data_IF_169039568211
#
_entry.id   IF_169039568211
#
_cell.length_a   1.000
_cell.length_b   1.000
_cell.length_c   1.000
_cell.angle_alpha   90.00
_cell.angle_beta   90.00
_cell.angle_gamma   90.00
#
_symmetry.space_group_name_H-M   'P 1'
#
loop_
_entity.id
_entity.type
_entity.pdbx_description
1 polymer ?
#
# COMPACT_ATOMS: atom_id res chain seq x y z
N UNK A 1 1.98 -27.01 -12.49
CA UNK A 1 2.90 -26.71 -11.28
C UNK A 1 1.90 -25.68 -9.93
N UNK A 2 1.69 -24.37 -10.64
CA UNK A 2 1.28 -23.12 -9.49
C UNK A 2 -0.38 -23.77 -9.59
N UNK A 3 -0.98 -24.04 -10.44
CA UNK A 3 -2.41 -23.65 -9.96
C UNK A 3 -2.83 -25.34 -9.31
N UNK A 4 -1.87 -26.65 -9.30
CA UNK A 4 -2.06 -27.50 -8.49
C UNK A 4 -2.68 -27.21 -6.94
N UNK A 5 -1.77 -26.06 -6.31
CA UNK A 5 -1.71 -25.41 -5.06
C UNK A 5 -2.90 -24.95 -4.67
N UNK A 6 -3.74 -24.09 -4.84
CA UNK A 6 -4.84 -23.46 -4.86
C UNK A 6 -3.89 -21.95 -4.09
N UNK A 7 -3.01 -21.70 -4.54
CA UNK A 7 -2.20 -20.41 -3.96
C UNK A 7 -2.76 -19.38 -4.41
N UNK A 8 -2.11 -18.38 -4.12
CA UNK A 8 -2.21 -16.69 -5.19
C UNK A 8 -0.96 -16.54 -5.30
N UNK A 9 -1.27 -15.57 -6.74
CA UNK A 9 -0.20 -15.60 -7.93
C UNK A 9 0.70 -15.50 -6.80
N UNK A 10 1.83 -15.73 -6.98
CA UNK A 10 3.21 -14.30 -5.69
C UNK A 10 2.97 -13.31 -5.83
N UNK A 11 2.79 -12.75 -7.49
CA UNK A 11 2.81 -11.33 -7.61
C UNK A 11 1.78 -10.41 -6.36
N UNK A 12 0.60 -11.07 -6.58
CA UNK A 12 -0.41 -10.67 -5.25
C UNK A 12 0.21 -10.80 -3.95
N UNK A 13 0.86 -11.64 -3.39
CA UNK A 13 1.68 -11.92 -2.50
C UNK A 13 2.59 -11.14 -1.98
N UNK A 14 3.40 -10.40 -3.06
CA UNK A 14 4.24 -9.68 -3.01
C UNK A 14 3.93 -8.44 -2.86
N UNK A 15 2.51 -7.99 -3.51
CA UNK A 15 1.86 -6.43 -3.53
C UNK A 15 1.51 -6.46 -1.93
N UNK A 16 0.38 -7.57 -1.58
CA UNK A 16 0.02 -7.80 0.28
C UNK A 16 1.16 -7.22 0.96
N UNK A 17 2.16 -7.81 0.37
CA UNK A 17 3.28 -8.22 1.97
C UNK A 17 4.05 -6.31 1.80
N UNK A 18 3.88 -6.13 0.53
CA UNK A 18 4.77 -4.60 0.63
C UNK A 18 3.68 -3.72 1.27
N UNK A 19 2.51 -3.87 0.64
CA UNK A 19 1.46 -2.75 1.70
C UNK A 19 1.27 -3.06 2.77
N UNK A 20 0.96 -3.96 3.39
CA UNK A 20 1.17 -4.49 5.13
C UNK A 20 2.63 -3.80 5.54
N UNK A 21 3.89 -3.72 4.78
CA UNK A 21 4.95 -3.33 5.42
C UNK A 21 4.58 -1.94 6.02
N UNK A 22 4.48 -1.23 4.74
CA UNK A 22 3.84 0.60 4.72
C UNK A 22 3.18 0.76 5.30
N UNK A 23 1.97 -0.06 5.83
CA UNK A 23 1.02 0.10 7.22
C UNK A 23 1.59 0.15 8.62
N UNK A 24 2.33 -0.59 8.70
CA UNK A 24 3.02 -1.05 10.03
C UNK A 24 4.45 0.60 10.03
N UNK A 25 4.87 0.80 8.78
CA UNK A 25 5.79 2.07 8.75
C UNK A 25 4.78 3.12 8.70
N UNK A 26 3.63 3.46 8.20
CA UNK A 26 2.38 4.68 8.66
C UNK A 26 2.32 4.83 10.11
N UNK A 27 2.41 3.53 10.99
CA UNK A 27 2.03 3.87 12.16
C UNK A 27 3.45 4.03 13.26
N UNK A 28 4.76 4.11 13.04
CA UNK A 28 5.74 4.92 13.48
C UNK A 28 6.40 3.87 14.10
N UNK A 29 5.91 2.32 14.00
CA UNK A 29 6.15 1.54 14.94
C UNK A 29 7.85 1.03 14.72
N UNK A 30 8.33 1.11 14.26
CA UNK A 30 9.73 1.18 13.58
C UNK A 30 10.84 2.28 14.26
N UNK A 31 11.77 2.11 14.81
CA UNK A 31 13.30 3.14 14.72
C UNK A 31 13.53 3.45 13.56
N UNK A 32 12.85 4.03 12.32
CA UNK A 32 13.15 4.32 10.86
C UNK A 32 12.57 5.45 10.89
N UNK A 33 13.27 6.58 10.44
CA UNK A 33 12.99 7.93 9.69
C UNK A 33 12.49 7.34 8.31
N UNK A 34 11.13 7.51 8.33
CA UNK A 34 10.03 6.96 7.23
C UNK A 34 9.54 8.55 7.04
N UNK A 35 9.61 9.29 7.53
CA UNK A 35 9.26 10.84 7.16
C UNK A 35 9.64 11.48 6.38
N UNK A 36 10.80 11.11 5.67
CA UNK A 36 11.28 11.47 4.36
C UNK A 36 10.86 10.52 3.56
N UNK A 37 10.32 9.96 3.56
CA UNK A 37 9.72 8.95 2.08
C UNK A 37 7.87 8.75 2.56
N UNK A 38 7.88 9.11 2.88
CA UNK A 38 6.36 9.16 3.58
C UNK A 38 5.42 10.57 3.81
N UNK A 39 5.86 11.40 2.78
CA UNK A 39 5.46 12.88 2.62
C UNK A 39 3.71 12.70 2.72
N UNK A 40 3.05 13.39 3.13
CA UNK A 40 1.89 13.22 3.40
C UNK A 40 0.98 14.43 1.99
N UNK A 41 0.11 13.72 1.76
CA UNK A 41 -0.13 14.72 0.49
C UNK A 41 -1.02 15.99 1.10
N UNK A 42 -0.63 16.95 0.73
CA UNK A 42 -1.61 17.70 1.51
C UNK A 42 -2.25 18.53 0.07
N UNK A 43 -3.89 17.92 0.25
CA UNK A 43 -5.20 18.03 -0.59
C UNK A 43 -5.14 19.28 -0.14
N UNK A 44 -5.45 20.83 -0.61
CA UNK A 44 -6.06 21.86 0.06
C UNK A 44 -7.90 21.54 -0.48
N UNK A 45 -8.26 21.72 0.99
CA UNK A 45 -9.52 20.97 1.09
C UNK A 45 -10.88 21.01 0.36
N UNK A 46 -10.91 20.61 -0.65
CA UNK A 46 -12.38 20.10 -1.24
C UNK A 46 -13.08 18.99 -0.46
N UNK A 47 -13.79 18.92 0.70
CA UNK A 47 -14.72 17.89 1.62
C UNK A 47 -14.74 16.38 0.74
N UNK A 48 -13.78 15.65 1.07
CA UNK A 48 -13.95 14.26 1.43
C UNK A 48 -12.88 13.64 0.09
N UNK A 49 -11.61 14.51 0.32
CA UNK A 49 -10.53 14.04 -0.18
C UNK A 49 -9.38 13.93 0.92
N UNK A 50 -9.08 12.49 0.83
CA UNK A 50 -8.78 11.80 2.59
C UNK A 50 -7.18 11.97 2.97
N UNK A 51 -7.04 12.40 4.49
CA UNK A 51 -6.30 12.81 4.87
C UNK A 51 -4.86 11.80 5.08
N UNK A 52 -4.83 10.66 4.21
CA UNK A 52 -4.00 9.48 4.74
C UNK A 52 -3.58 8.79 3.27
N UNK A 53 -3.68 9.67 2.17
CA UNK A 53 -2.58 9.47 1.09
C UNK A 53 -1.27 10.43 0.93
N UNK A 54 -0.32 9.64 0.53
CA UNK A 54 1.38 10.17 0.41
C UNK A 54 2.05 11.03 -0.82
N UNK A 55 2.35 11.53 -1.17
CA UNK A 55 2.90 12.16 -2.40
C UNK A 55 3.61 10.51 -3.10
N UNK A 56 3.45 10.92 -4.36
CA UNK A 56 4.21 9.86 -4.57
C UNK A 56 5.70 10.49 -5.75
N UNK A 57 6.56 9.70 -5.39
CA UNK A 57 8.07 10.24 -5.40
C UNK A 57 7.91 10.41 -7.06
N UNK A 58 8.98 11.40 -7.83
CA UNK A 58 8.77 11.21 -9.27
C UNK A 58 9.67 10.13 -9.61
N UNK A 59 9.53 9.55 -10.62
CA UNK A 59 10.48 8.46 -11.41
C UNK A 59 11.12 8.65 -12.50
N UNK A 60 12.46 9.13 -12.83
CA UNK A 60 13.46 9.01 -13.94
C UNK A 60 13.29 7.92 -14.72
N UNK A 61 13.44 6.72 -13.79
CA UNK A 61 13.89 5.41 -14.37
C UNK A 61 12.70 4.41 -13.89
N UNK A 62 12.94 3.08 -14.73
CA UNK A 62 12.35 2.29 -14.49
C UNK A 62 12.53 1.30 -13.03
N UNK A 63 13.92 1.60 -13.15
CA UNK A 63 14.28 0.93 -11.34
C UNK A 63 13.61 1.49 -10.29
N UNK A 64 13.62 2.18 -10.65
CA UNK A 64 13.05 3.91 -9.17
C UNK A 64 12.27 3.83 -9.13
N UNK A 65 11.25 3.88 -10.55
CA UNK A 65 9.75 3.34 -10.08
C UNK A 65 9.01 2.27 -9.46
N UNK A 66 10.26 1.19 -9.92
CA UNK A 66 9.61 -0.27 -9.40
C UNK A 66 10.68 -0.64 -7.74
N UNK A 67 11.42 0.19 -7.50
CA UNK A 67 11.35 0.04 -6.28
C UNK A 67 10.40 0.47 -5.45
N UNK A 68 10.81 -0.21 -3.65
CA UNK A 68 9.52 -0.13 -2.25
C UNK A 68 8.85 1.04 -2.26
N UNK A 69 9.34 2.30 -2.48
CA UNK A 69 8.85 3.69 -1.95
C UNK A 69 7.32 3.86 -3.54
N UNK A 70 7.98 4.05 -4.35
CA UNK A 70 7.46 4.77 -5.50
C UNK A 70 6.04 4.06 -5.95
N UNK A 71 6.46 2.51 -6.26
CA UNK A 71 5.16 1.30 -6.53
C UNK A 71 4.42 1.08 -5.29
N UNK A 72 5.08 0.93 -3.90
CA UNK A 72 4.05 0.83 -3.14
C UNK A 72 3.11 1.48 -2.54
N UNK A 73 3.41 2.84 -2.55
CA UNK A 73 2.55 4.40 -2.44
C UNK A 73 1.56 4.45 -3.67
N UNK A 74 1.75 4.46 -4.91
CA UNK A 74 0.84 4.08 -5.97
C UNK A 74 -0.27 3.24 -5.72
N UNK A 75 0.47 1.59 -5.29
CA UNK A 75 -0.71 0.67 -4.72
C UNK A 75 -0.88 1.05 -3.36
N UNK A 76 -0.83 2.05 -2.58
CA UNK A 76 -1.65 2.45 -1.38
C UNK A 76 -2.72 3.46 -1.75
N UNK A 77 -2.22 4.61 -2.69
CA UNK A 77 -3.07 5.96 -2.65
C UNK A 77 -4.52 5.27 -3.04
N UNK A 78 -4.48 3.77 -4.14
CA UNK A 78 -5.96 3.54 -4.54
C UNK A 78 -6.67 2.72 -3.76
N UNK A 79 -6.01 2.61 -2.69
CA UNK A 79 -6.84 1.88 -1.74
C UNK A 79 -8.29 2.55 -1.44
N UNK A 80 -9.20 1.90 -0.85
CA UNK A 80 -10.56 2.93 -0.02
C UNK A 80 -10.25 2.90 1.51
N UNK A 81 -10.31 4.19 1.75
CA UNK A 81 -10.20 4.70 3.42
C UNK A 81 -10.59 3.55 4.22
N UNK A 82 -11.56 3.11 4.41
CA UNK A 82 -11.91 1.94 4.93
C UNK A 82 -10.67 0.54 5.02
N UNK A 83 -10.11 0.75 4.23
CA UNK A 83 -8.67 -0.36 4.08
C UNK A 83 -7.23 0.16 5.10
N UNK A 84 -7.61 1.15 4.53
CA UNK A 84 -6.16 2.15 5.16
C UNK A 84 -6.39 2.25 6.37
N UNK A 85 -7.93 2.80 7.14
CA UNK A 85 -7.92 2.80 8.65
C UNK A 85 -7.95 1.90 9.38
N UNK A 86 -7.86 0.66 8.76
CA UNK A 86 -7.83 -0.58 9.35
C UNK A 86 -6.39 0.08 11.03
N UNK A 87 -7.13 -1.23 11.73
CA UNK A 87 -6.82 -0.66 13.74
C UNK A 87 -5.43 -1.73 13.71
N UNK A 88 -5.51 -3.13 13.45
CA UNK A 88 -3.98 -3.59 13.06
C UNK A 88 -3.68 -4.13 11.46
N UNK A 89 -2.82 -4.27 11.72
CA UNK A 89 -1.80 -4.62 10.18
C UNK A 89 -2.69 -6.22 10.04
N UNK A 90 -3.09 -7.50 11.10
CA UNK A 90 -3.95 -8.31 10.26
C UNK A 90 -4.83 -7.84 9.52
N UNK A 91 -5.98 -7.01 10.38
CA UNK A 91 -7.45 -6.76 9.96
C UNK A 91 -6.50 -5.82 9.06
N UNK A 92 -5.88 -5.02 8.52
CA UNK A 92 -5.70 -4.37 7.25
C UNK A 92 -5.23 -5.62 5.78
N UNK A 93 -4.30 -6.76 6.20
CA UNK A 93 -3.49 -7.46 5.25
C UNK A 93 -4.74 -8.73 5.02
N UNK A 94 -6.13 -8.97 5.45
CA UNK A 94 -7.04 -9.43 5.52
C UNK A 94 -7.65 -8.67 4.42
N UNK A 95 -7.98 -7.37 4.92
CA UNK A 95 -9.07 -6.57 4.03
C UNK A 95 -8.27 -6.09 2.60
N UNK A 96 -7.07 -5.97 2.60
CA UNK A 96 -6.55 -5.97 1.34
C UNK A 96 -6.13 -6.79 0.27
N UNK A 97 -6.37 -8.08 0.98
CA UNK A 97 -6.22 -9.69 0.37
C UNK A 97 -7.59 -9.74 -0.35
N UNK A 98 -8.45 -9.77 0.20
CA UNK A 98 -9.74 -9.48 0.12
C UNK A 98 -10.33 -8.59 -1.42
N UNK A 99 -9.68 -7.41 -0.64
CA UNK A 99 -9.93 -6.29 -2.34
C UNK A 99 -9.38 -6.63 -3.61
N UNK A 100 -8.30 -7.09 -3.52
CA UNK A 100 -7.23 -7.70 -5.02
C UNK A 100 -8.04 -8.78 -5.34
N UNK A 101 -8.12 -10.24 -4.08
CA UNK A 101 -9.17 -10.99 -4.66
C UNK A 101 -10.34 -10.72 -5.62
N UNK A 102 -11.61 -9.70 -4.89
CA UNK A 102 -12.40 -9.43 -5.58
C UNK A 102 -12.66 -8.96 -6.98
N UNK A 103 -11.49 -8.04 -7.24
CA UNK A 103 -11.51 -7.42 -8.65
C UNK A 103 -10.64 -8.90 -9.45
N UNK A 104 -10.20 -9.69 -9.70
CA UNK A 104 -10.22 -10.83 -10.15
C UNK A 104 -10.72 -11.88 -10.63
N UNK A 105 -12.36 -11.85 -10.47
CA UNK A 105 -13.41 -13.03 -10.31
C UNK A 105 -14.65 -12.06 -11.73
#
# INVERSE_FOLDING_TARGET
MLQELNLQPLVDRRRIARLKFLFLLSQNTFNFDAEQYLIPRQVRSLRSDHLRKYLVPQCRVNTYAYSFFPRTIKDWNVLPDAIRDSQTAEHFENNVTKYFLSESS
#
